data_IF_185330995888
#
_entry.id   IF_185330995888
#
_cell.length_a   1.000
_cell.length_b   1.000
_cell.length_c   1.000
_cell.angle_alpha   90.00
_cell.angle_beta   90.00
_cell.angle_gamma   90.00
#
_symmetry.space_group_name_H-M   'P 1'
#
loop_
_entity.id
_entity.type
_entity.pdbx_description
1 polymer ?
#
# COMPACT_ATOMS: atom_id res chain seq x y z
N UNK A 1 0.28 8.27 6.26
CA UNK A 1 -0.95 7.63 5.46
C UNK A 1 -1.96 8.28 5.18
N UNK A 2 -2.38 9.09 6.14
CA UNK A 2 -3.53 10.36 6.17
C UNK A 2 -4.11 11.33 4.89
N UNK A 3 -2.13 11.59 4.60
CA UNK A 3 -2.24 12.79 3.57
C UNK A 3 -1.20 12.10 1.96
N UNK A 4 -1.46 10.66 2.40
CA UNK A 4 -1.42 10.09 0.86
C UNK A 4 -1.42 10.76 -0.37
N UNK A 5 -2.43 11.99 -0.63
CA UNK A 5 -2.77 12.56 -2.03
C UNK A 5 -1.72 13.89 -1.78
N UNK A 6 -1.31 13.80 -0.86
CA UNK A 6 -0.31 15.14 -1.13
C UNK A 6 1.45 14.77 -1.69
N UNK A 7 1.35 13.27 -1.74
CA UNK A 7 2.74 12.59 -2.65
C UNK A 7 2.81 13.48 -3.69
N UNK A 8 4.02 13.39 -4.24
CA UNK A 8 4.49 13.76 -5.61
C UNK A 8 4.06 12.19 -6.66
N UNK A 9 2.90 13.07 -7.90
CA UNK A 9 2.14 12.01 -8.04
C UNK A 9 0.67 11.31 -7.85
N UNK A 10 0.50 11.17 -6.58
CA UNK A 10 -0.56 10.92 -6.01
C UNK A 10 -1.69 10.83 -6.92
N UNK A 11 -2.16 11.85 -7.23
CA UNK A 11 -3.46 12.35 -8.10
C UNK A 11 -3.30 11.58 -9.64
N UNK A 12 -1.83 11.24 -10.03
CA UNK A 12 -1.76 10.83 -11.57
C UNK A 12 -1.76 9.26 -11.11
N UNK A 13 -1.06 8.62 -9.98
CA UNK A 13 -1.17 7.01 -9.79
C UNK A 13 -3.14 7.03 -9.67
N UNK A 14 -3.08 7.57 -8.40
CA UNK A 14 -4.54 7.07 -8.41
C UNK A 14 -5.43 8.47 -8.37
N UNK A 15 -6.10 8.58 -9.31
CA UNK A 15 -6.87 9.54 -9.52
C UNK A 15 -7.99 9.73 -8.33
N UNK A 16 -8.86 8.58 -8.13
CA UNK A 16 -9.33 8.95 -7.21
C UNK A 16 -8.80 7.33 -5.87
N UNK A 17 -9.54 7.24 -4.89
CA UNK A 17 -8.84 6.27 -3.82
C UNK A 17 -9.36 4.88 -4.04
N UNK A 18 -9.90 4.59 -4.79
CA UNK A 18 -10.21 2.82 -4.83
C UNK A 18 -9.57 1.86 -4.51
N UNK A 19 -8.57 1.89 -5.49
CA UNK A 19 -7.36 1.37 -5.70
C UNK A 19 -6.27 0.89 -4.30
N UNK A 20 -6.11 2.30 -3.80
CA UNK A 20 -5.22 2.48 -3.07
C UNK A 20 -6.03 2.07 -1.68
N UNK A 21 -7.36 2.62 -1.13
CA UNK A 21 -7.89 1.87 0.35
C UNK A 21 -7.60 0.64 0.33
N UNK A 22 -7.95 -0.22 -0.29
CA UNK A 22 -7.52 -1.58 0.37
C UNK A 22 -6.05 -1.61 1.34
N UNK A 23 -4.77 -0.49 0.98
CA UNK A 23 -3.74 -1.06 1.38
C UNK A 23 -3.58 -0.13 2.42
N UNK A 24 -4.73 0.68 2.64
CA UNK A 24 -4.87 1.80 4.10
C UNK A 24 -5.75 0.84 5.11
N UNK A 25 -6.54 -0.01 4.63
CA UNK A 25 -7.22 -0.84 5.41
C UNK A 25 -6.42 -2.26 6.27
N UNK A 26 -5.89 -2.91 4.96
CA UNK A 26 -4.81 -3.76 5.54
C UNK A 26 -3.37 -3.68 6.27
N UNK A 27 -3.16 -2.47 6.32
CA UNK A 27 -2.66 -1.69 7.83
C UNK A 27 -2.81 -1.68 8.47
N UNK A 28 -4.22 -0.97 8.55
CA UNK A 28 -5.06 -0.20 9.62
C UNK A 28 -5.40 -1.22 10.68
N UNK A 29 -5.99 -2.63 9.83
CA UNK A 29 -5.93 -4.27 10.59
C UNK A 29 -5.12 -4.32 11.06
N UNK A 30 -3.88 -5.08 10.44
CA UNK A 30 -2.65 -5.99 10.91
C UNK A 30 -1.71 -5.16 11.66
N UNK A 31 -1.08 -3.35 11.59
CA UNK A 31 -0.57 -2.77 12.23
C UNK A 31 -0.19 -3.00 13.83
N UNK A 32 0.74 -3.79 14.27
CA UNK A 32 1.11 -4.06 15.68
C UNK A 32 1.85 -3.03 16.23
N UNK A 33 1.97 -2.58 17.44
CA UNK A 33 2.91 -1.56 17.87
C UNK A 33 4.59 -1.79 18.01
N UNK A 34 4.23 -2.96 18.06
CA UNK A 34 5.83 -3.81 17.98
C UNK A 34 6.50 -4.02 16.97
N UNK A 35 5.48 -4.49 15.81
CA UNK A 35 6.08 -4.55 14.40
C UNK A 35 5.26 -3.61 12.96
N UNK A 36 5.42 -2.53 13.29
CA UNK A 36 4.50 -1.40 12.28
C UNK A 36 4.68 -1.44 10.85
N UNK A 37 6.18 -2.08 10.55
CA UNK A 37 6.11 -1.79 9.30
C UNK A 37 5.42 -3.34 8.37
N UNK A 38 5.30 -3.02 7.41
CA UNK A 38 5.09 -3.91 6.12
C UNK A 38 5.73 -4.77 5.86
N UNK A 39 5.75 -6.54 5.24
CA UNK A 39 6.42 -7.15 4.58
C UNK A 39 6.19 -6.77 3.06
N UNK A 40 7.26 -6.78 2.39
CA UNK A 40 6.39 -6.80 0.70
C UNK A 40 6.96 -8.54 0.64
N UNK A 41 5.73 -8.59 0.36
CA UNK A 41 5.47 -10.24 -0.23
C UNK A 41 5.98 -10.56 -1.76
N UNK A 42 5.65 -9.26 -2.60
CA UNK A 42 5.95 -9.08 -4.13
C UNK A 42 6.05 -7.75 -4.47
N UNK A 43 6.79 -7.76 -5.60
CA UNK A 43 6.40 -6.85 -6.39
C UNK A 43 7.01 -6.77 -7.94
N UNK A 44 6.39 -5.93 -8.90
CA UNK A 44 6.93 -5.89 -10.17
C UNK A 44 5.63 -4.87 -10.18
N UNK A 45 5.82 -4.71 -12.04
CA UNK A 45 5.31 -3.52 -13.16
C UNK A 45 4.73 -4.32 -14.22
N UNK A 46 3.59 -3.89 -14.67
CA UNK A 46 3.16 -4.46 -16.21
C UNK A 46 2.41 -3.26 -16.19
N UNK A 47 2.05 -3.09 -17.94
CA UNK A 47 1.39 -2.25 -18.78
C UNK A 47 2.13 -0.86 -18.27
N UNK A 48 3.13 -0.46 -17.57
CA UNK A 48 4.17 0.47 -18.10
C UNK A 48 3.56 1.87 -16.54
N UNK A 49 2.28 1.14 -16.46
CA UNK A 49 1.56 1.92 -14.81
C UNK A 49 1.24 1.10 -13.56
N UNK A 50 0.63 0.04 -13.69
CA UNK A 50 0.14 -0.72 -12.65
C UNK A 50 1.26 -1.72 -12.22
N UNK A 51 1.36 -1.40 -11.14
CA UNK A 51 2.08 -1.94 -10.00
C UNK A 51 1.38 -3.53 -9.18
N UNK A 52 1.91 -4.42 -9.34
CA UNK A 52 1.64 -6.26 -8.56
C UNK A 52 2.52 -5.81 -7.10
N UNK A 53 3.17 -4.33 -6.50
CA UNK A 53 3.04 -4.84 -4.82
C UNK A 53 2.57 -4.79 -4.11
N UNK A 54 2.81 -6.10 -3.31
CA UNK A 54 1.79 -6.95 -2.89
C UNK A 54 2.93 -6.89 -1.54
N UNK A 55 1.95 -6.61 -0.36
CA UNK A 55 1.92 -5.84 1.35
C UNK A 55 1.43 -6.71 2.37
N UNK A 56 2.24 -7.15 2.84
CA UNK A 56 1.23 -8.24 3.82
C UNK A 56 1.97 -7.32 5.56
N UNK A 57 0.91 -6.80 6.99
CA UNK A 57 1.41 -6.97 8.06
C UNK A 57 1.02 -8.40 8.84
N UNK A 58 0.99 -8.49 9.95
CA UNK A 58 1.37 -9.24 11.10
C UNK A 58 1.41 -10.96 10.58
N UNK A 59 2.13 -10.95 9.74
CA UNK A 59 2.76 -12.04 8.79
C UNK A 59 3.32 -13.16 9.56
N UNK A 60 3.60 -13.93 10.00
CA UNK A 60 4.09 -15.04 11.33
C UNK A 60 5.13 -15.59 10.09
N UNK A 61 6.34 -16.00 10.18
CA UNK A 61 7.21 -17.62 9.81
C UNK A 61 7.48 -18.88 11.16
#
# INVERSE_FOLDING_TARGET
>A
MLHWQAAPGARLAHPTPDHFIPFVVGMGAGMEESKPEAEKLFGGWAMGHMSFATYGWGIQH
#
